data_IF_549557962425
#
_entry.id   IF_549557962425
#
_cell.length_a   1.000
_cell.length_b   1.000
_cell.length_c   1.000
_cell.angle_alpha   90.00
_cell.angle_beta   90.00
_cell.angle_gamma   90.00
#
_symmetry.space_group_name_H-M   'P 1'
#
loop_
_entity.id
_entity.type
_entity.pdbx_description
1 polymer ?
#
# COMPACT_ATOMS: atom_id res chain seq x y z
N UNK A 1 -1.89 0.56 18.13
CA UNK A 1 -3.43 0.40 17.07
C UNK A 1 -3.71 1.63 16.90
N UNK A 2 -4.12 1.66 15.26
CA UNK A 2 -4.58 3.23 14.95
C UNK A 2 -6.55 2.69 14.64
N UNK A 3 -7.59 3.50 14.13
CA UNK A 3 -8.81 3.37 13.67
C UNK A 3 -8.72 3.77 12.66
N UNK A 4 -7.61 3.83 11.91
CA UNK A 4 -7.85 4.47 10.53
C UNK A 4 -8.85 3.20 9.70
N UNK A 5 -9.70 3.92 8.97
CA UNK A 5 -10.93 2.87 8.29
C UNK A 5 -11.12 3.64 6.74
N UNK A 6 -12.01 3.03 6.27
CA UNK A 6 -12.04 3.20 4.50
C UNK A 6 -11.16 2.71 3.77
N UNK A 7 -11.25 3.70 2.55
CA UNK A 7 -10.26 3.11 1.27
C UNK A 7 -8.90 4.10 1.43
N UNK A 8 -7.64 3.52 0.69
CA UNK A 8 -6.67 4.24 0.56
C UNK A 8 -7.32 5.24 -1.01
N UNK A 9 -6.73 6.67 -0.68
CA UNK A 9 -7.31 7.70 -1.53
C UNK A 9 -6.38 7.43 -2.95
N UNK A 10 -6.96 7.17 -4.26
CA UNK A 10 -6.25 7.67 -5.48
C UNK A 10 -5.27 8.29 -5.50
N UNK A 11 -5.20 9.76 -4.89
CA UNK A 11 -4.01 10.66 -4.93
C UNK A 11 -3.12 10.10 -3.87
N UNK A 12 -2.74 9.27 -3.31
CA UNK A 12 -1.76 8.64 -2.86
C UNK A 12 -0.95 8.08 -3.90
N UNK A 13 -1.54 7.83 -5.55
CA UNK A 13 -0.78 7.10 -6.56
C UNK A 13 0.33 8.79 -7.12
N UNK A 14 -0.79 9.88 -6.85
CA UNK A 14 -0.42 10.67 -7.22
C UNK A 14 1.93 10.94 -6.59
N UNK A 15 1.94 10.68 -5.81
CA UNK A 15 3.22 10.55 -4.96
C UNK A 15 4.38 9.83 -5.59
N UNK A 16 4.94 10.26 -6.73
CA UNK A 16 5.99 9.26 -7.64
C UNK A 16 7.27 9.34 -7.12
N UNK A 17 7.63 10.47 -6.07
CA UNK A 17 8.71 10.18 -5.03
C UNK A 17 8.73 9.42 -3.66
N UNK A 18 6.97 9.18 -3.48
CA UNK A 18 7.43 8.21 -2.34
C UNK A 18 8.42 6.86 -2.07
N UNK A 19 8.73 6.73 -1.51
CA UNK A 19 9.89 6.42 -1.22
C UNK A 19 9.81 5.19 0.04
N UNK A 20 8.64 5.17 0.73
CA UNK A 20 8.24 4.41 1.96
C UNK A 20 6.92 4.79 2.42
N UNK A 21 6.18 3.97 2.79
CA UNK A 21 4.56 3.76 2.89
C UNK A 21 4.16 2.85 4.18
N UNK A 22 4.09 3.51 5.07
CA UNK A 22 3.36 2.09 6.14
C UNK A 22 2.07 2.51 6.88
N UNK A 23 1.77 2.11 7.04
CA UNK A 23 -0.05 1.61 7.79
C UNK A 23 -0.74 0.33 8.41
N UNK A 24 0.65 0.04 8.93
CA UNK A 24 0.14 -1.95 9.60
C UNK A 24 -0.78 -1.35 10.92
N UNK A 25 -1.77 -2.57 11.05
CA UNK A 25 -2.66 -2.40 12.56
C UNK A 25 -3.61 -1.33 12.28
N UNK A 26 -4.52 -1.52 11.12
CA UNK A 26 -5.59 -0.37 11.17
C UNK A 26 -7.07 -1.60 10.97
N UNK A 27 -8.14 -0.60 10.26
CA UNK A 27 -9.36 -1.01 9.48
C UNK A 27 -9.31 -0.39 8.29
N UNK A 28 -8.08 -0.26 7.41
CA UNK A 28 -8.22 0.26 6.21
C UNK A 28 -8.82 -1.36 4.90
N UNK A 29 -9.42 -0.74 3.97
CA UNK A 29 -9.99 -2.00 2.87
C UNK A 29 -9.99 -1.97 1.59
N UNK A 30 -10.04 -2.51 0.91
CA UNK A 30 -10.21 -2.22 -0.54
C UNK A 30 -8.80 -3.44 -1.01
N UNK A 31 -8.59 -2.55 -2.47
CA UNK A 31 -7.43 -3.16 -2.96
C UNK A 31 -6.33 -2.02 -3.82
N UNK A 32 -5.19 -2.34 -3.65
CA UNK A 32 -4.15 -2.12 -4.44
C UNK A 32 -4.53 -1.96 -6.00
N UNK A 33 -4.33 -0.72 -6.64
CA UNK A 33 -4.40 -0.74 -8.06
C UNK A 33 -3.15 -2.03 -8.41
N UNK A 34 -3.78 -3.19 -9.74
CA UNK A 34 -2.59 -3.79 -10.39
C UNK A 34 -1.37 -3.05 -10.77
N UNK A 35 -2.03 -1.73 -11.02
CA UNK A 35 -0.71 -1.03 -12.14
C UNK A 35 -0.25 -0.27 -10.85
N UNK A 36 -0.37 -0.28 -9.95
CA UNK A 36 0.28 0.88 -8.33
C UNK A 36 1.96 1.09 -8.45
N UNK A 37 2.60 -0.03 -9.27
CA UNK A 37 4.30 -0.17 -9.18
C UNK A 37 4.36 0.98 -10.21
N UNK A 38 3.74 1.19 -11.27
CA UNK A 38 3.45 2.49 -12.54
C UNK A 38 3.54 3.61 -11.57
N UNK A 39 2.76 3.91 -10.58
CA UNK A 39 2.46 5.27 -10.34
C UNK A 39 3.37 5.57 -9.24
N UNK A 40 3.86 4.69 -8.64
CA UNK A 40 4.39 4.90 -7.33
C UNK A 40 6.28 4.50 -7.32
N UNK A 41 6.80 5.35 -8.61
CA UNK A 41 7.96 4.09 -9.57
C UNK A 41 9.06 3.79 -8.28
N UNK A 42 9.18 4.97 -7.17
CA UNK A 42 10.28 5.20 -6.13
C UNK A 42 9.75 4.48 -4.99
N UNK A 43 8.87 3.85 -4.97
CA UNK A 43 8.70 3.04 -3.62
C UNK A 43 9.34 1.81 -3.34
N UNK A 44 9.91 2.13 -2.32
CA UNK A 44 10.84 1.10 -1.49
C UNK A 44 10.39 0.18 -0.13
N UNK A 45 9.83 0.85 0.11
CA UNK A 45 8.74 0.37 1.23
C UNK A 45 7.20 0.07 1.60
N UNK A 46 6.76 -0.78 1.61
CA UNK A 46 5.70 -0.67 1.68
C UNK A 46 4.83 -1.94 3.05
N UNK A 47 4.68 -1.39 4.11
CA UNK A 47 4.13 -2.05 5.80
C UNK A 47 2.48 -1.46 5.37
N UNK A 48 1.88 -2.69 5.26
CA UNK A 48 0.37 -2.99 5.30
C UNK A 48 -0.37 -3.86 5.91
N UNK A 49 0.40 -4.38 6.79
CA UNK A 49 0.19 -5.56 7.26
C UNK A 49 -0.95 -5.18 8.48
N UNK A 50 -2.05 -6.24 9.22
CA UNK A 50 -3.07 -6.21 9.72
C UNK A 50 -3.88 -4.85 9.25
N UNK A 51 -4.59 -5.15 8.13
CA UNK A 51 -5.57 -4.44 7.93
C UNK A 51 -6.68 -5.73 6.86
N UNK A 52 -7.16 -5.31 6.37
CA UNK A 52 -8.78 -5.93 5.72
C UNK A 52 -8.29 -5.59 4.04
N UNK A 53 -7.34 -5.06 3.28
CA UNK A 53 -6.92 -5.31 1.68
C UNK A 53 -7.29 -6.40 1.41
N UNK A 54 -7.94 -6.29 0.07
CA UNK A 54 -8.10 -7.95 -0.63
C UNK A 54 -7.51 -7.46 -1.97
N UNK A 55 -7.93 -8.82 -2.93
CA UNK A 55 -7.31 -9.10 -4.33
C UNK A 55 -5.68 -9.22 -4.52
N UNK A 56 -4.93 -9.21 -5.87
CA UNK A 56 -4.01 -10.10 -5.94
C UNK A 56 -2.72 -8.83 -5.64
N UNK A 57 -2.13 -8.94 -4.76
CA UNK A 57 -0.62 -8.58 -4.28
C UNK A 57 0.05 -8.73 -5.93
N UNK A 58 0.91 -8.08 -6.53
CA UNK A 58 1.77 -8.33 -7.01
C UNK A 58 2.99 -7.82 -7.03
N UNK A 59 3.51 -9.93 -7.39
CA UNK A 59 5.21 -9.58 -7.40
C UNK A 59 5.96 -8.57 -7.05
N UNK A 60 5.72 -7.36 -7.37
CA UNK A 60 6.68 -6.37 -7.31
C UNK A 60 6.67 -5.53 -5.82
N UNK A 61 5.29 -5.98 -5.55
CA UNK A 61 5.12 -5.82 -3.77
C UNK A 61 5.95 -6.80 -2.76
N UNK A 62 5.73 -8.30 -3.12
CA UNK A 62 6.52 -9.10 -2.55
C UNK A 62 7.64 -8.66 -2.54
N UNK A 63 8.32 -8.12 -3.16
CA UNK A 63 10.09 -8.10 -3.22
C UNK A 63 10.05 -7.16 -2.08
N UNK A 64 8.98 -5.99 -1.67
CA UNK A 64 9.09 -5.50 -0.93
C UNK A 64 8.68 -6.00 0.85
N UNK A 65 8.75 -6.77 0.86
CA UNK A 65 8.18 -7.64 1.89
C UNK A 65 8.93 -7.47 3.20
N UNK A 66 8.41 -7.44 3.81
CA UNK A 66 8.09 -7.69 5.43
C UNK A 66 9.29 -7.29 6.62
N UNK A 67 9.33 -6.18 7.50
CA UNK A 67 8.57 -6.36 8.54
C UNK A 67 7.77 -5.55 9.64
#
# INVERSE_FOLDING_TARGET
MNNLTGTLPETLLNLSDLWGLGFTTNQLAGHLPKDAGRFLPNLQQLYMGENNFDGPLQLLFLMLQVL
#
